data_IF_832442927934
#
_entry.id   IF_832442927934
#
_cell.length_a   1.000
_cell.length_b   1.000
_cell.length_c   1.000
_cell.angle_alpha   90.00
_cell.angle_beta   90.00
_cell.angle_gamma   90.00
#
_symmetry.space_group_name_H-M   'P 1'
#
loop_
_entity.id
_entity.type
_entity.pdbx_description
1 polymer ?
#
# COMPACT_ATOMS: atom_id res chain seq x y z
N UNK A 1 5.70 30.93 11.73
CA UNK A 1 5.57 30.65 10.31
C UNK A 1 5.18 29.26 10.21
N UNK A 2 4.10 29.40 9.36
CA UNK A 2 3.47 28.41 8.81
C UNK A 2 3.65 27.16 7.98
N UNK A 3 4.15 25.98 8.01
CA UNK A 3 4.49 24.68 7.36
C UNK A 3 4.13 25.43 5.63
N UNK A 4 4.47 25.09 4.79
CA UNK A 4 3.48 24.92 3.58
C UNK A 4 2.99 23.44 3.43
N UNK A 5 2.17 23.58 2.36
CA UNK A 5 1.77 21.95 1.91
C UNK A 5 2.48 20.97 1.07
N UNK A 6 2.83 19.96 1.03
CA UNK A 6 3.92 19.70 0.10
C UNK A 6 2.76 18.84 -1.01
N UNK A 7 1.99 18.91 -1.10
CA UNK A 7 1.09 18.28 -2.04
C UNK A 7 0.37 19.62 -2.90
N UNK A 8 0.53 20.78 -1.74
CA UNK A 8 0.22 22.13 -2.71
C UNK A 8 1.29 22.44 -3.82
N UNK A 9 2.42 21.86 -3.32
CA UNK A 9 3.41 21.83 -4.28
C UNK A 9 3.44 21.44 -5.34
N UNK A 10 2.39 20.39 -5.31
CA UNK A 10 2.17 19.28 -6.73
C UNK A 10 3.41 18.45 -6.98
N UNK A 11 3.45 18.34 -8.28
CA UNK A 11 4.48 17.44 -8.42
C UNK A 11 6.19 17.93 -8.99
N UNK A 12 5.93 19.24 -8.28
CA UNK A 12 7.48 19.79 -7.94
C UNK A 12 8.16 19.26 -6.81
N UNK A 13 7.69 19.01 -5.88
CA UNK A 13 7.78 18.45 -4.63
C UNK A 13 8.80 17.62 -4.54
N UNK A 14 9.95 17.59 -4.72
CA UNK A 14 10.92 16.64 -4.93
C UNK A 14 11.31 15.22 -3.73
N UNK A 15 10.24 14.69 -3.35
CA UNK A 15 10.31 13.60 -2.44
C UNK A 15 11.28 12.75 -1.99
N UNK A 16 12.03 12.66 -3.68
CA UNK A 16 13.56 11.80 -3.76
C UNK A 16 14.43 12.11 -3.53
N UNK A 17 14.76 13.33 -3.59
CA UNK A 17 15.64 14.19 -3.66
C UNK A 17 16.69 14.01 -2.67
N UNK A 18 17.85 13.60 -2.60
CA UNK A 18 19.25 13.47 -1.68
C UNK A 18 18.96 14.55 -0.75
N UNK A 19 18.45 15.87 -0.93
CA UNK A 19 18.93 17.15 -0.18
C UNK A 19 17.04 17.28 0.37
N UNK A 20 16.77 16.16 0.46
CA UNK A 20 15.24 16.50 0.77
C UNK A 20 15.58 16.03 2.55
N UNK A 21 15.31 17.10 3.46
CA UNK A 21 15.35 16.23 4.67
C UNK A 21 14.14 16.26 5.76
N UNK A 22 13.81 14.70 6.32
CA UNK A 22 12.18 14.29 6.47
C UNK A 22 12.41 14.39 8.30
N UNK A 23 11.29 15.34 8.59
CA UNK A 23 11.39 15.50 10.21
C UNK A 23 9.88 15.00 10.82
N UNK A 24 9.57 14.44 11.43
CA UNK A 24 8.84 13.47 12.08
C UNK A 24 8.39 13.99 13.46
N UNK A 25 7.15 14.85 13.66
CA UNK A 25 7.01 15.41 15.20
C UNK A 25 5.49 14.62 15.85
N UNK A 26 6.06 13.96 17.12
CA UNK A 26 5.00 13.46 17.57
C UNK A 26 4.08 14.17 18.73
N UNK A 27 2.94 13.71 18.92
CA UNK A 27 2.32 14.67 20.06
C UNK A 27 2.40 15.50 20.95
N UNK A 28 3.50 14.66 21.64
CA UNK A 28 4.27 14.96 23.11
C UNK A 28 5.30 16.06 22.61
N UNK A 29 5.19 16.39 21.02
CA UNK A 29 6.59 17.74 20.67
C UNK A 29 7.42 16.74 20.42
N UNK A 30 7.96 15.51 20.58
CA UNK A 30 9.14 14.95 20.30
C UNK A 30 9.52 15.19 18.93
N UNK A 31 11.04 15.37 18.29
CA UNK A 31 11.20 15.21 17.11
C UNK A 31 12.37 14.16 16.61
N UNK A 32 11.77 13.65 16.04
CA UNK A 32 12.94 12.41 15.08
C UNK A 32 12.89 12.48 13.63
N UNK A 33 13.66 11.82 13.07
CA UNK A 33 13.89 11.47 11.71
C UNK A 33 12.91 11.34 10.81
N UNK A 34 12.31 11.45 10.18
CA UNK A 34 10.51 11.31 9.55
C UNK A 34 11.08 10.01 8.65
N UNK A 35 12.20 9.75 7.41
CA UNK A 35 12.10 9.29 6.73
C UNK A 35 11.81 7.53 6.53
N UNK A 36 11.78 6.94 7.90
CA UNK A 36 10.77 5.59 8.46
C UNK A 36 9.53 5.26 8.29
N UNK A 37 9.90 3.54 7.78
CA UNK A 37 8.10 3.55 7.53
C UNK A 37 7.33 3.28 8.81
N UNK A 38 7.74 3.15 10.08
CA UNK A 38 7.40 3.47 11.32
C UNK A 38 6.79 4.87 11.85
N UNK A 39 7.43 5.92 10.91
CA UNK A 39 7.15 7.17 11.04
C UNK A 39 5.75 7.76 10.23
N UNK A 40 5.74 6.77 9.12
CA UNK A 40 4.57 6.74 8.04
C UNK A 40 3.59 6.21 8.95
N UNK A 41 3.29 5.09 9.56
CA UNK A 41 2.69 4.33 10.22
C UNK A 41 1.85 5.08 11.47
N UNK A 42 2.83 5.84 12.24
CA UNK A 42 2.44 6.66 13.06
C UNK A 42 1.71 7.68 12.45
N UNK A 43 1.81 8.91 11.44
CA UNK A 43 1.46 9.95 10.93
C UNK A 43 0.20 9.57 10.25
N UNK A 44 -0.08 8.37 9.64
CA UNK A 44 -1.24 7.46 9.15
C UNK A 44 -2.48 7.39 10.40
N UNK A 45 -1.47 6.92 11.15
CA UNK A 45 -2.62 6.83 12.93
C UNK A 45 -2.91 7.80 13.16
N UNK A 46 -2.27 9.80 12.62
CA UNK A 46 -2.37 10.81 13.74
C UNK A 46 -1.87 10.71 14.49
N UNK A 47 -1.00 10.09 14.82
CA UNK A 47 -0.54 10.37 16.48
C UNK A 47 1.30 10.99 15.96
N UNK A 48 1.67 10.88 15.15
CA UNK A 48 2.45 11.88 14.82
C UNK A 48 1.90 12.79 13.22
N UNK A 49 3.21 13.81 13.07
CA UNK A 49 2.84 14.17 12.01
C UNK A 49 4.45 14.71 11.05
N UNK A 50 4.46 14.30 9.66
CA UNK A 50 5.82 14.57 8.89
C UNK A 50 5.76 15.59 8.51
N UNK A 51 6.86 16.44 7.86
CA UNK A 51 7.48 17.48 7.86
C UNK A 51 8.49 17.16 6.91
N UNK A 52 8.84 17.77 5.62
CA UNK A 52 9.97 18.14 5.10
C UNK A 52 10.73 19.41 4.59
N UNK A 53 12.36 19.20 4.83
CA UNK A 53 12.62 20.42 4.72
C UNK A 53 13.36 20.09 3.25
N UNK A 54 13.00 20.76 2.35
CA UNK A 54 13.19 21.38 1.26
C UNK A 54 13.96 22.20 0.94
N UNK A 55 15.51 22.17 0.58
CA UNK A 55 16.51 23.74 0.60
C UNK A 55 16.36 23.94 -0.72
N UNK A 56 16.11 25.08 -1.02
CA UNK A 56 16.50 26.31 -2.22
C UNK A 56 17.23 26.78 -1.89
N UNK A 57 17.61 27.63 -2.88
CA UNK A 57 19.04 28.74 -3.49
C UNK A 57 19.95 29.52 -2.42
N UNK A 58 18.78 30.01 -1.92
CA UNK A 58 19.05 30.72 -0.64
C UNK A 58 17.92 30.34 0.99
N UNK A 59 17.31 29.38 0.46
CA UNK A 59 16.09 29.31 2.06
C UNK A 59 15.74 27.66 2.01
N UNK A 60 15.77 27.75 3.06
CA UNK A 60 14.98 26.05 3.48
C UNK A 60 13.24 26.81 3.47
N UNK A 61 12.75 25.85 3.16
CA UNK A 61 11.54 26.06 3.24
C UNK A 61 10.62 24.33 3.92
N UNK A 62 10.00 24.67 4.79
CA UNK A 62 9.35 23.45 5.91
C UNK A 62 8.32 23.09 4.94
N UNK A 63 7.81 21.76 5.03
CA UNK A 63 6.67 21.52 4.41
C UNK A 63 5.91 20.26 5.20
N UNK A 64 4.90 20.73 4.97
CA UNK A 64 4.13 19.64 5.62
C UNK A 64 3.65 18.33 4.54
N UNK A 65 3.79 17.08 5.15
CA UNK A 65 3.72 16.26 4.25
C UNK A 65 1.71 15.69 4.46
N UNK A 66 1.43 15.78 3.78
CA UNK A 66 -0.07 16.13 3.82
C UNK A 66 -0.74 15.30 3.06
N UNK A 67 0.05 14.85 1.76
CA UNK A 67 -0.02 13.91 0.91
C UNK A 67 0.52 12.69 1.24
N UNK A 68 0.27 11.87 2.55
CA UNK A 68 1.22 10.87 3.04
C UNK A 68 1.64 9.65 2.00
N UNK A 69 0.39 9.49 0.84
CA UNK A 69 0.17 8.45 -0.50
C UNK A 69 1.51 9.17 -1.34
N UNK A 70 1.67 9.94 -1.48
CA UNK A 70 2.46 10.29 -2.44
C UNK A 70 4.05 10.17 -1.62
N UNK A 71 3.77 10.44 -0.07
CA UNK A 71 5.35 10.10 0.42
C UNK A 71 5.45 8.53 0.45
N UNK A 72 4.96 7.74 0.98
CA UNK A 72 4.68 6.45 1.11
C UNK A 72 5.31 5.70 -0.20
N UNK A 73 5.08 5.98 -1.98
CA UNK A 73 5.10 5.61 -2.90
C UNK A 73 6.69 5.92 -3.14
N UNK A 74 7.00 7.54 -2.78
CA UNK A 74 8.13 7.96 -3.28
C UNK A 74 9.38 6.87 -2.38
N UNK A 75 9.12 6.99 -1.38
CA UNK A 75 9.73 6.72 -0.50
C UNK A 75 10.10 4.47 -0.02
N UNK A 76 9.00 4.45 -1.43
CA UNK A 76 9.24 3.14 -1.24
C UNK A 76 8.10 2.06 -0.04
N UNK A 77 7.78 2.40 0.81
CA UNK A 77 6.85 2.38 2.06
C UNK A 77 5.55 1.43 2.08
N UNK A 78 5.37 1.59 0.96
CA UNK A 78 3.75 1.41 0.39
C UNK A 78 4.39 0.08 -0.76
N UNK A 79 5.19 -0.08 -0.77
CA UNK A 79 6.16 -1.11 -2.25
C UNK A 79 7.23 -1.86 -1.68
N UNK A 80 7.01 -2.53 -0.79
CA UNK A 80 8.34 -3.13 -0.13
C UNK A 80 7.53 -4.22 -1.01
N UNK A 81 8.49 -4.88 -2.14
CA UNK A 81 8.24 -5.90 -2.38
C UNK A 81 9.05 -7.49 -2.20
N UNK A 82 9.99 -7.18 -1.36
CA UNK A 82 10.41 -7.93 -0.38
C UNK A 82 9.01 -8.82 0.65
N UNK A 83 8.63 -8.06 1.45
CA UNK A 83 7.42 -8.17 2.41
C UNK A 83 6.80 -8.40 1.73
N UNK A 84 6.24 -7.95 0.38
CA UNK A 84 5.20 -8.38 0.17
C UNK A 84 5.07 -9.52 -0.81
N UNK A 85 5.70 -9.49 -1.50
CA UNK A 85 5.74 -10.25 -2.92
C UNK A 85 5.55 -9.97 -3.84
N UNK A 86 5.04 -8.28 -4.17
CA UNK A 86 4.54 -7.96 -5.19
C UNK A 86 4.98 -6.18 -6.32
N UNK A 87 5.65 -6.88 -6.81
CA UNK A 87 6.11 -5.97 -8.05
C UNK A 87 5.43 -4.77 -8.63
N UNK A 88 5.68 -3.60 -8.35
CA UNK A 88 4.85 -2.68 -8.83
C UNK A 88 4.93 -2.87 -10.63
N UNK A 89 3.58 -3.44 -11.22
CA UNK A 89 2.81 -3.70 -12.33
C UNK A 89 1.67 -4.31 -12.39
N UNK A 90 1.00 -4.12 -13.40
CA UNK A 90 -0.42 -4.61 -13.69
C UNK A 90 -0.45 -6.15 -13.42
N UNK A 91 -0.93 -6.77 -12.65
CA UNK A 91 -0.33 -8.83 -12.58
C UNK A 91 -1.48 -9.04 -12.95
N UNK A 92 -0.52 -10.04 -13.77
CA UNK A 92 -1.45 -11.34 -14.89
C UNK A 92 -2.30 -12.23 -13.56
N UNK A 93 -3.32 -11.90 -13.23
CA UNK A 93 -4.10 -12.71 -12.35
C UNK A 93 -5.55 -13.26 -13.02
N UNK A 94 -4.93 -14.85 -12.76
CA UNK A 94 -6.10 -15.52 -12.82
C UNK A 94 -6.93 -16.06 -11.87
N UNK A 95 -7.96 -16.19 -11.72
CA UNK A 95 -8.72 -16.61 -10.62
C UNK A 95 -10.04 -18.14 -11.32
N UNK A 96 -10.29 -18.53 -9.91
CA UNK A 96 -11.15 -20.07 -10.28
C UNK A 96 -12.43 -19.69 -9.25
N UNK A 97 -13.08 -20.42 -9.05
CA UNK A 97 -13.56 -20.48 -7.92
C UNK A 97 -13.60 -21.42 -7.54
N UNK A 98 -13.25 -21.56 -5.73
CA UNK A 98 -12.47 -22.31 -4.70
C UNK A 98 -13.28 -24.00 -5.05
N UNK A 99 -12.97 -24.97 -5.37
CA UNK A 99 -14.09 -26.37 -5.25
C UNK A 99 -14.23 -26.66 -3.43
N UNK A 100 -13.17 -26.31 -2.73
CA UNK A 100 -13.34 -26.47 -1.22
C UNK A 100 -13.82 -25.12 -0.41
N UNK A 101 -14.35 -23.96 -1.23
CA UNK A 101 -14.66 -23.20 -0.11
C UNK A 101 -16.03 -23.23 -0.14
N UNK A 102 -16.75 -22.91 1.16
CA UNK A 102 -18.17 -22.53 1.83
C UNK A 102 -18.95 -21.67 0.41
N UNK A 103 -19.50 -22.52 -0.62
CA UNK A 103 -20.01 -21.48 -1.42
C UNK A 103 -21.78 -20.97 -1.06
N UNK A 104 -21.64 -20.90 -0.14
CA UNK A 104 -22.85 -20.17 0.30
C UNK A 104 -23.85 -19.41 -0.50
N UNK A 105 -24.74 -19.70 -1.16
CA UNK A 105 -25.22 -18.46 -2.65
C UNK A 105 -25.65 -17.05 -1.92
N UNK A 106 -25.99 -17.63 -0.30
CA UNK A 106 -26.61 -15.86 0.02
C UNK A 106 -25.58 -15.59 0.53
N UNK A 107 -24.25 -16.02 0.63
CA UNK A 107 -23.23 -14.95 1.37
C UNK A 107 -22.64 -13.96 0.13
N UNK A 108 -22.58 -12.67 0.62
CA UNK A 108 -22.09 -11.96 -0.30
C UNK A 108 -20.60 -11.70 -0.86
N UNK A 109 -19.71 -12.90 -0.05
CA UNK A 109 -18.54 -13.15 -0.32
C UNK A 109 -18.33 -15.09 -0.64
N UNK A 110 -17.71 -14.70 -2.20
CA UNK A 110 -16.93 -15.88 -2.77
C UNK A 110 -15.83 -16.37 -2.31
N UNK A 111 -15.14 -17.84 -2.17
CA UNK A 111 -13.55 -18.14 -1.57
C UNK A 111 -13.71 -18.25 -3.27
N UNK A 112 -12.61 -17.90 -3.63
CA UNK A 112 -11.74 -17.64 -5.07
C UNK A 112 -10.26 -18.94 -4.98
N UNK A 113 -9.87 -19.21 -5.79
CA UNK A 113 -8.59 -19.64 -5.74
C UNK A 113 -7.75 -18.64 -7.08
N UNK A 114 -6.67 -18.01 -6.63
CA UNK A 114 -6.23 -16.77 -7.28
C UNK A 114 -4.71 -17.53 -7.76
N UNK A 115 -4.15 -17.42 -8.75
CA UNK A 115 -2.98 -17.64 -9.32
C UNK A 115 -2.23 -16.34 -9.60
N UNK A 116 -0.91 -16.07 -9.73
CA UNK A 116 -0.49 -14.98 -10.33
C UNK A 116 1.03 -15.15 -11.11
N UNK A 117 0.45 -15.11 -12.67
CA UNK A 117 0.99 -16.19 -13.90
C UNK A 117 2.12 -14.53 -14.33
N UNK A 118 2.09 -13.20 -13.92
CA UNK A 118 3.42 -12.28 -13.55
C UNK A 118 4.30 -12.93 -12.34
N UNK A 119 4.48 -14.00 -11.91
CA UNK A 119 5.77 -14.30 -11.16
C UNK A 119 5.81 -13.61 -9.77
N UNK A 120 4.24 -13.23 -9.36
CA UNK A 120 4.66 -12.08 -8.24
C UNK A 120 4.37 -13.51 -6.86
N UNK A 121 4.59 -13.29 -5.73
CA UNK A 121 3.80 -14.26 -4.67
C UNK A 121 3.08 -13.44 -3.76
N UNK A 122 1.76 -13.70 -3.03
CA UNK A 122 1.06 -12.89 -2.03
C UNK A 122 1.71 -13.13 -0.76
N UNK A 123 2.26 -12.45 -0.40
CA UNK A 123 3.17 -12.73 1.21
C UNK A 123 1.93 -11.73 2.07
N UNK A 124 1.32 -10.37 1.49
CA UNK A 124 0.73 -9.91 2.41
C UNK A 124 -1.05 -9.42 1.46
N UNK A 125 -1.64 -10.03 2.12
CA UNK A 125 -3.21 -10.14 1.46
C UNK A 125 -3.80 -8.41 1.74
N UNK A 126 -3.55 -7.60 2.82
CA UNK A 126 -4.16 -6.13 2.50
C UNK A 126 -3.32 -5.58 1.42
N UNK A 127 -1.86 -5.57 0.91
CA UNK A 127 -1.32 -4.88 0.25
C UNK A 127 -2.00 -5.68 -1.29
N UNK A 128 -2.02 -7.04 -1.66
CA UNK A 128 -2.73 -7.16 -2.06
C UNK A 128 -4.37 -7.11 -3.07
N UNK A 129 -5.09 -7.01 -1.72
CA UNK A 129 -6.56 -6.66 -1.69
C UNK A 129 -6.52 -5.18 -2.57
N UNK A 130 -5.28 -3.92 -1.65
CA UNK A 130 -5.40 -2.68 -2.49
C UNK A 130 -4.60 -2.18 -3.64
N UNK A 131 -4.14 -3.49 -4.52
CA UNK A 131 -3.35 -3.33 -5.64
C UNK A 131 -5.15 -3.84 -6.87
N UNK A 132 -5.44 -5.29 -6.10
CA UNK A 132 -6.78 -6.07 -6.70
C UNK A 132 -7.96 -4.78 -7.02
N UNK A 133 -8.01 -3.64 -5.75
CA UNK A 133 -9.03 -3.16 -5.90
C UNK A 133 -8.96 -1.61 -7.02
N UNK A 134 -7.96 -1.37 -6.82
CA UNK A 134 -7.15 -0.53 -7.89
C UNK A 134 -7.50 -1.23 -9.46
N UNK A 135 -6.71 -2.38 -9.61
CA UNK A 135 -6.26 -2.84 -10.87
C UNK A 135 -7.70 -3.63 -11.67
N UNK A 136 -8.81 -4.10 -10.93
CA UNK A 136 -9.68 -5.19 -10.97
C UNK A 136 -11.02 -4.53 -10.46
N UNK A 137 -10.97 -3.64 -9.71
CA UNK A 137 -12.10 -3.34 -9.05
C UNK A 137 -12.60 -4.01 -7.79
N UNK A 138 -11.73 -5.17 -7.47
CA UNK A 138 -11.97 -6.20 -6.59
C UNK A 138 -12.20 -5.77 -5.22
N UNK A 139 -13.14 -6.34 -4.38
CA UNK A 139 -13.15 -6.14 -2.61
C UNK A 139 -12.80 -7.29 -2.35
N UNK A 140 -11.69 -7.60 -2.07
CA UNK A 140 -10.87 -8.75 -1.26
C UNK A 140 -11.01 -8.62 0.08
N UNK A 141 -11.44 -10.37 0.87
CA UNK A 141 -12.04 -9.12 2.74
C UNK A 141 -10.38 -10.07 3.32
N UNK A 142 -10.11 -8.63 3.56
CA UNK A 142 -8.59 -8.99 4.17
C UNK A 142 -8.89 -9.44 6.12
N UNK A 143 -9.97 -9.39 6.31
CA UNK A 143 -10.34 -10.21 7.65
C UNK A 143 -10.61 -11.26 7.91
N UNK A 144 -10.59 -12.11 7.10
CA UNK A 144 -10.43 -13.84 6.75
C UNK A 144 -9.76 -14.69 6.37
N UNK A 145 -9.34 -15.86 7.16
CA UNK A 145 -8.59 -16.62 7.00
C UNK A 145 -8.53 -16.29 5.21
N UNK A 146 -6.79 -16.40 5.01
CA UNK A 146 -6.45 -16.22 3.37
C UNK A 146 -5.23 -18.02 3.40
N UNK A 147 -5.20 -18.72 2.43
CA UNK A 147 -4.15 -19.57 2.39
C UNK A 147 -3.38 -19.46 0.86
N UNK A 148 -2.55 -20.28 1.29
CA UNK A 148 -1.61 -20.43 -0.29
C UNK A 148 -1.48 -21.69 -0.25
N UNK A 149 -0.98 -22.29 -1.35
CA UNK A 149 -0.73 -23.96 -1.83
C UNK A 149 0.20 -23.65 -3.03
N UNK A 150 1.61 -24.35 -2.81
CA UNK A 150 2.47 -24.19 -3.66
C UNK A 150 2.51 -25.64 -4.40
N UNK A 151 2.66 -25.88 -5.65
CA UNK A 151 2.32 -27.25 -6.17
C UNK A 151 3.41 -26.82 -7.39
N UNK A 152 3.48 -28.17 -8.39
CA UNK A 152 4.33 -27.65 -10.00
C UNK A 152 3.98 -27.01 -10.41
N UNK A 153 2.75 -26.65 -10.79
CA UNK A 153 2.26 -25.65 -11.67
C UNK A 153 2.28 -24.09 -11.30
N UNK A 154 2.86 -23.69 -9.72
CA UNK A 154 3.02 -22.83 -9.54
C UNK A 154 2.72 -22.63 -7.79
N UNK A 155 2.27 -21.29 -7.27
CA UNK A 155 1.43 -20.99 -6.34
C UNK A 155 0.22 -20.41 -6.65
N UNK A 156 -0.94 -20.30 -6.15
CA UNK A 156 -2.22 -20.33 -5.88
C UNK A 156 -2.72 -19.85 -4.50
N UNK A 157 -3.78 -19.06 -4.38
CA UNK A 157 -3.97 -18.11 -3.22
C UNK A 157 -5.84 -18.29 -2.93
N UNK A 158 -5.66 -18.68 -1.79
CA UNK A 158 -7.57 -19.46 -1.38
C UNK A 158 -7.78 -17.62 -0.77
N UNK A 159 -8.61 -17.38 -1.18
CA UNK A 159 -9.11 -16.15 -0.49
C UNK A 159 -10.85 -15.69 -0.51
N UNK A 160 -11.26 -14.63 -0.19
CA UNK A 160 -12.80 -14.33 -0.97
C UNK A 160 -12.72 -12.89 -1.26
N UNK A 161 -13.70 -13.03 -1.78
CA UNK A 161 -13.90 -12.01 -2.63
C UNK A 161 -15.73 -12.11 -2.68
N UNK A 162 -15.91 -10.27 -2.56
CA UNK A 162 -17.18 -9.94 -2.70
C UNK A 162 -17.64 -10.61 -4.14
N UNK A 163 -18.79 -11.67 -4.36
CA UNK A 163 -19.22 -11.91 -6.31
C UNK A 163 -19.21 -11.20 -6.72
N UNK A 164 -19.96 -10.05 -6.31
CA UNK A 164 -20.75 -8.45 -7.50
C UNK A 164 -19.00 -8.31 -8.44
N UNK A 165 -17.95 -8.26 -7.43
CA UNK A 165 -16.64 -7.68 -8.33
C UNK A 165 -16.08 -8.72 -9.15
N UNK A 166 -16.61 -9.77 -9.31
CA UNK A 166 -15.95 -11.08 -10.45
C UNK A 166 -17.04 -11.03 -11.28
N UNK A 167 -17.89 -10.24 -11.52
CA UNK A 167 -18.73 -10.76 -12.77
C UNK A 167 -18.67 -9.41 -13.90
N UNK A 168 -17.51 -8.91 -13.78
CA UNK A 168 -17.57 -7.24 -14.55
C UNK A 168 -16.86 -7.77 -15.67
#
# INVERSE_FOLDING_TARGET
>A
MEPRSAAAAGKDFPYTARTTCYIEVHDDGKVTHGNSREAYERALAGSSRLFAVWPGEWSSHLFLIDDLDEYAKAHGIKHDDERTGLKEHAHEVKWEKDPYGDDNPRSPYMSIRVSLDCGCSVHDLAAFAAQMKQQKGWDVATSVGWGSSSGPEGTSYSLRVRRKCLTS
#
